data_IF_649889044772
#
_entry.id   IF_649889044772
#
_cell.length_a   1.000
_cell.length_b   1.000
_cell.length_c   1.000
_cell.angle_alpha   90.00
_cell.angle_beta   90.00
_cell.angle_gamma   90.00
#
_symmetry.space_group_name_H-M   'P 1'
#
loop_
_entity.id
_entity.type
_entity.pdbx_description
1 polymer ?
#
# COMPACT_ATOMS: atom_id res chain seq x y z
N UNK A 1 0.33 8.24 0.60
CA UNK A 1 1.59 8.29 0.80
C UNK A 1 2.61 8.95 0.14
N UNK A 2 2.76 8.49 -1.11
CA UNK A 2 4.10 8.78 -2.00
C UNK A 2 3.88 10.28 -2.47
N UNK A 3 2.57 11.10 -2.83
CA UNK A 3 2.87 12.56 -2.82
C UNK A 3 2.94 13.54 -1.70
N UNK A 4 2.60 12.87 -0.34
CA UNK A 4 2.92 13.68 0.90
C UNK A 4 4.20 13.25 1.11
N UNK A 5 4.96 12.13 1.30
CA UNK A 5 6.34 12.11 0.89
C UNK A 5 7.36 12.88 0.18
N UNK A 6 7.01 13.05 -1.28
CA UNK A 6 7.74 13.48 -2.30
C UNK A 6 7.34 15.25 -1.53
N UNK A 7 6.71 15.88 -1.40
CA UNK A 7 5.99 17.06 -1.32
C UNK A 7 7.10 17.17 0.17
N UNK A 8 6.46 16.81 1.27
CA UNK A 8 7.28 17.07 2.70
C UNK A 8 8.77 16.79 2.84
N UNK A 9 9.34 15.93 2.17
CA UNK A 9 10.94 15.51 1.98
C UNK A 9 11.49 16.69 1.09
N UNK A 10 10.77 17.50 0.21
CA UNK A 10 11.50 18.50 -0.98
C UNK A 10 11.97 17.57 -1.94
N UNK A 11 11.69 16.14 -2.21
CA UNK A 11 12.21 15.31 -3.13
C UNK A 11 12.59 16.51 -4.71
N UNK A 12 11.58 16.76 -5.25
CA UNK A 12 11.86 17.37 -6.20
C UNK A 12 12.77 18.45 -6.39
N UNK A 13 12.45 19.36 -5.56
CA UNK A 13 13.33 20.75 -5.69
C UNK A 13 14.60 20.54 -5.36
N UNK A 14 15.45 19.13 -4.39
CA UNK A 14 16.55 18.71 -4.24
C UNK A 14 17.84 19.21 -4.93
N UNK A 15 17.33 18.99 -6.35
CA UNK A 15 18.30 19.52 -7.42
C UNK A 15 18.51 20.84 -7.91
N UNK A 16 17.62 21.81 -7.26
CA UNK A 16 17.89 23.21 -6.94
C UNK A 16 18.17 23.71 -6.05
N UNK A 17 17.91 23.41 -4.53
CA UNK A 17 18.26 23.57 -3.48
C UNK A 17 19.35 22.70 -2.73
N UNK A 18 19.79 22.03 -3.13
CA UNK A 18 20.42 20.79 -2.60
C UNK A 18 19.85 19.63 -1.64
N UNK A 19 20.91 18.70 -1.65
CA UNK A 19 20.58 17.36 -1.48
C UNK A 19 19.61 17.70 0.93
N UNK A 20 20.21 18.80 1.13
CA UNK A 20 19.33 18.97 2.41
C UNK A 20 18.25 19.81 2.50
N UNK A 21 17.82 20.19 1.14
CA UNK A 21 16.45 20.55 1.22
C UNK A 21 14.96 20.14 1.65
N UNK A 22 14.26 20.35 2.45
CA UNK A 22 13.18 19.23 2.98
C UNK A 22 11.99 20.80 3.29
N UNK A 23 11.02 20.49 3.07
CA UNK A 23 9.81 21.72 3.42
C UNK A 23 9.37 21.32 4.81
N UNK A 24 9.35 20.29 5.16
CA UNK A 24 9.61 19.95 6.87
C UNK A 24 11.12 18.95 7.47
N UNK A 25 11.59 19.25 8.50
CA UNK A 25 12.58 18.73 8.74
C UNK A 25 12.45 17.42 9.59
N UNK A 26 11.00 17.28 10.37
CA UNK A 26 10.89 16.07 10.91
C UNK A 26 9.67 15.34 10.76
N UNK A 27 9.66 14.75 9.31
CA UNK A 27 8.32 14.12 8.85
C UNK A 27 8.17 13.13 10.32
N UNK A 28 6.94 12.57 10.02
CA UNK A 28 5.89 11.92 11.19
C UNK A 28 5.15 10.71 9.83
N UNK A 29 5.17 9.75 10.84
CA UNK A 29 3.89 9.12 10.01
C UNK A 29 2.45 9.50 9.71
N UNK A 30 2.43 10.31 11.20
CA UNK A 30 1.10 11.37 11.23
C UNK A 30 0.82 12.16 10.08
N UNK A 31 1.92 12.87 10.32
CA UNK A 31 1.75 14.25 8.66
C UNK A 31 1.58 13.27 7.37
N UNK A 32 1.86 12.29 7.22
CA UNK A 32 1.58 11.32 5.52
C UNK A 32 0.28 11.01 5.75
N UNK A 33 -0.19 10.25 7.41
CA UNK A 33 -1.24 9.64 7.05
C UNK A 33 -2.38 10.68 7.17
N UNK A 34 -2.25 11.67 7.29
CA UNK A 34 -3.29 13.09 7.23
C UNK A 34 -3.32 13.66 6.06
N UNK A 35 -2.64 13.75 5.49
CA UNK A 35 -2.72 13.79 3.52
C UNK A 35 -4.13 12.47 2.78
N UNK A 36 -3.55 10.99 3.48
CA UNK A 36 -3.99 10.09 3.24
C UNK A 36 -5.21 9.69 3.43
N UNK A 37 -5.46 10.10 4.95
CA UNK A 37 -6.89 9.96 5.15
C UNK A 37 -7.91 11.21 4.29
N UNK A 38 -7.33 12.45 4.42
CA UNK A 38 -8.20 13.43 3.75
C UNK A 38 -8.20 12.97 2.21
N UNK A 39 -7.79 12.40 1.56
CA UNK A 39 -7.82 11.98 0.50
C UNK A 39 -8.96 10.47 0.06
N UNK A 40 -9.00 9.63 1.23
CA UNK A 40 -9.48 8.41 1.43
C UNK A 40 -10.77 9.17 1.59
N UNK A 41 -11.38 9.64 2.54
CA UNK A 41 -12.49 10.26 3.10
C UNK A 41 -13.49 10.86 1.96
N UNK A 42 -13.00 12.08 1.17
CA UNK A 42 -13.02 12.58 0.20
C UNK A 42 -13.62 11.89 -1.14
N UNK A 43 -12.92 11.02 -1.70
CA UNK A 43 -12.92 9.67 -2.36
C UNK A 43 -14.22 9.23 -2.26
N UNK A 44 -14.28 8.34 -0.50
CA UNK A 44 -15.30 7.45 -0.40
C UNK A 44 -17.12 8.40 -0.42
N UNK A 45 -16.53 9.88 -0.17
CA UNK A 45 -18.07 10.33 -0.13
C UNK A 45 -18.10 10.84 -1.47
N UNK A 46 -17.32 11.21 -2.89
CA UNK A 46 -17.36 11.30 -3.74
C UNK A 46 -17.79 9.98 -4.61
N UNK A 47 -17.48 8.69 -3.72
CA UNK A 47 -18.42 7.40 -4.84
C UNK A 47 -19.47 7.07 -4.14
N UNK A 48 -20.02 7.03 -2.90
CA UNK A 48 -21.01 7.57 -1.90
C UNK A 48 -22.41 8.54 -2.83
N UNK A 49 -21.74 9.64 -3.02
CA UNK A 49 -22.53 10.52 -3.75
C UNK A 49 -22.89 10.15 -5.10
N UNK A 50 -21.71 9.55 -6.29
CA UNK A 50 -21.87 8.67 -7.09
C UNK A 50 -23.05 7.31 -7.40
N UNK A 51 -23.25 6.77 -5.87
CA UNK A 51 -24.27 5.83 -5.88
C UNK A 51 -25.49 6.64 -5.84
N UNK A 52 -25.84 7.15 -4.74
CA UNK A 52 -26.92 7.63 -4.45
C UNK A 52 -28.14 8.32 -5.62
N UNK A 53 -26.59 9.48 -6.26
CA UNK A 53 -27.38 10.10 -7.86
C UNK A 53 -27.52 8.70 -8.60
N UNK A 54 -27.03 7.56 -8.54
CA UNK A 54 -27.52 6.79 -9.39
C UNK A 54 -28.52 5.87 -9.28
N UNK A 55 -29.21 6.09 -7.66
CA UNK A 55 -29.89 5.16 -7.35
C UNK A 55 -29.74 3.73 -7.19
N UNK A 56 -28.64 3.72 -6.59
CA UNK A 56 -27.75 2.62 -6.08
C UNK A 56 -28.22 2.13 -4.82
N UNK A 57 -28.85 1.40 -4.06
CA UNK A 57 -28.69 1.06 -2.70
C UNK A 57 -27.31 0.72 -1.95
N UNK A 58 -26.86 1.32 -0.91
CA UNK A 58 -25.70 0.80 -0.52
C UNK A 58 -26.04 0.18 0.69
N UNK A 59 -25.33 -1.23 1.18
CA UNK A 59 -25.35 -1.75 2.02
C UNK A 59 -24.35 -2.46 2.94
N UNK A 60 -24.21 -1.83 3.80
CA UNK A 60 -22.65 -2.12 4.97
C UNK A 60 -23.21 -3.39 5.61
N UNK A 61 -22.66 -4.36 4.65
CA UNK A 61 -22.99 -5.83 5.41
C UNK A 61 -22.08 -6.94 4.85
N UNK A 62 -21.94 -8.03 5.43
CA UNK A 62 -21.31 -8.93 4.76
C UNK A 62 -21.84 -10.12 3.90
N UNK A 63 -21.69 -9.97 2.57
CA UNK A 63 -22.49 -10.41 2.04
C UNK A 63 -21.78 -12.37 1.70
N UNK A 64 -23.33 -13.08 1.66
CA UNK A 64 -22.79 -14.42 1.38
C UNK A 64 -23.96 -15.07 0.32
N UNK A 65 -23.51 -16.13 -0.65
CA UNK A 65 -24.40 -16.51 -1.69
C UNK A 65 -25.21 -17.61 -0.65
N UNK A 66 -26.75 -17.63 -1.12
CA UNK A 66 -27.95 -18.27 -0.63
C UNK A 66 -27.82 -19.49 -1.44
N UNK A 67 -28.10 -18.92 -2.98
CA UNK A 67 -28.11 -19.57 -3.98
C UNK A 67 -27.77 -18.57 -5.41
N UNK A 68 -27.59 -19.10 -6.71
CA UNK A 68 -27.22 -18.05 -7.97
C UNK A 68 -28.42 -16.82 -7.58
N UNK A 69 -29.04 -16.82 -7.19
CA UNK A 69 -30.00 -15.38 -7.56
C UNK A 69 -30.38 -14.45 -6.16
N UNK A 70 -29.83 -15.17 -4.76
CA UNK A 70 -29.85 -14.58 -3.71
C UNK A 70 -28.81 -14.56 -2.46
N UNK A 71 -28.80 -13.84 -2.26
CA UNK A 71 -27.70 -13.15 -1.48
C UNK A 71 -28.06 -12.65 0.60
N UNK A 72 -27.27 -13.51 0.88
CA UNK A 72 -28.05 -13.06 2.66
C UNK A 72 -26.70 -11.76 2.74
N UNK A 73 -26.89 -11.02 3.40
CA UNK A 73 -26.58 -9.96 4.09
C UNK A 73 -26.54 -9.89 5.81
N UNK A 74 -25.47 -10.16 5.94
CA UNK A 74 -24.84 -10.29 7.85
C UNK A 74 -24.26 -8.57 8.30
N UNK A 75 -25.22 -8.14 8.67
CA UNK A 75 -24.83 -6.75 9.43
C UNK A 75 -24.75 -6.82 10.84
N UNK A 76 -24.05 -6.30 11.51
CA UNK A 76 -23.36 -6.33 13.19
C UNK A 76 -24.70 -5.30 14.08
N UNK A 77 -25.76 -6.38 14.33
CA UNK A 77 -26.60 -5.79 15.42
C UNK A 77 -27.98 -5.54 14.43
N UNK A 78 -28.33 -6.07 13.14
CA UNK A 78 -29.61 -6.12 12.59
C UNK A 78 -30.04 -7.72 11.98
N UNK A 79 -31.09 -7.81 11.69
CA UNK A 79 -32.13 -8.99 11.45
C UNK A 79 -30.92 -9.30 10.01
N UNK A 80 -30.64 -10.81 9.59
CA UNK A 80 -30.47 -11.39 8.24
C UNK A 80 -31.41 -10.11 7.41
N UNK A 81 -30.61 -9.83 6.25
CA UNK A 81 -31.51 -9.56 5.20
C UNK A 81 -31.06 -9.99 4.13
N UNK A 82 -32.36 -10.71 3.02
CA UNK A 82 -31.70 -11.16 1.53
C UNK A 82 -32.50 -10.54 1.08
N UNK A 83 -31.86 -10.24 -0.31
CA UNK A 83 -32.08 -9.37 -1.49
C UNK A 83 -32.00 -10.75 -2.61
N UNK A 84 -32.59 -10.22 -3.71
CA UNK A 84 -32.64 -11.23 -4.71
C UNK A 84 -32.06 -10.51 -6.44
N UNK A 85 -31.66 -11.30 -6.88
CA UNK A 85 -31.03 -10.56 -8.10
C UNK A 85 -30.70 -11.44 -9.64
N UNK A 86 -31.57 -11.19 -10.65
CA UNK A 86 -30.95 -11.87 -12.01
C UNK A 86 -29.49 -12.25 -11.79
N UNK A 87 -29.05 -11.20 -11.89
CA UNK A 87 -27.22 -11.33 -12.09
C UNK A 87 -26.47 -10.70 -10.73
N UNK A 88 -25.36 -11.56 -10.59
CA UNK A 88 -24.28 -10.82 -9.44
C UNK A 88 -23.10 -10.39 -9.66
N UNK A 89 -22.20 -9.41 -9.96
CA UNK A 89 -21.07 -9.24 -9.97
C UNK A 89 -20.00 -9.18 -8.59
N UNK A 90 -19.16 -10.18 -8.06
CA UNK A 90 -18.36 -10.32 -7.55
C UNK A 90 -17.31 -9.39 -7.48
N UNK A 91 -17.30 -8.47 -7.05
CA UNK A 91 -16.06 -7.21 -6.97
C UNK A 91 -15.44 -6.83 -5.43
N UNK A 92 -15.04 -7.92 -4.77
CA UNK A 92 -14.78 -7.82 -3.54
C UNK A 92 -13.46 -7.50 -2.98
N UNK A 93 -12.23 -7.28 -4.22
CA UNK A 93 -10.94 -6.64 -3.70
C UNK A 93 -10.39 -8.44 -3.57
N UNK A 94 -8.56 -7.50 -2.76
CA UNK A 94 -8.00 -8.62 -2.69
C UNK A 94 -7.01 -8.30 -1.31
N UNK A 95 -6.74 -9.06 -0.77
CA UNK A 95 -5.88 -9.19 0.68
C UNK A 95 -4.59 -9.18 0.29
N UNK A 96 -3.14 -8.73 1.06
CA UNK A 96 -2.21 -9.23 0.98
C UNK A 96 -2.37 -11.01 0.92
N UNK A 97 -1.58 -11.91 0.19
CA UNK A 97 -1.27 -12.88 0.63
C UNK A 97 -0.22 -12.90 2.32
N UNK A 98 -0.49 -13.82 3.04
CA UNK A 98 0.41 -13.77 3.97
C UNK A 98 0.76 -15.46 4.33
N UNK A 99 1.93 -15.72 4.11
CA UNK A 99 2.44 -16.79 4.39
C UNK A 99 2.65 -17.33 6.13
N UNK A 100 1.90 -18.63 6.32
CA UNK A 100 1.90 -19.16 7.80
C UNK A 100 3.52 -19.47 8.36
N UNK A 101 4.41 -19.42 7.81
CA UNK A 101 5.37 -19.57 8.39
C UNK A 101 5.93 -18.26 8.72
N UNK A 102 5.42 -17.07 8.31
CA UNK A 102 6.03 -15.48 8.94
C UNK A 102 5.09 -15.60 9.76
N UNK A 103 5.76 -14.43 10.91
CA UNK A 103 5.35 -14.28 12.19
C UNK A 103 4.24 -13.06 12.68
N UNK A 104 3.62 -12.88 11.24
CA UNK A 104 2.73 -11.37 11.18
C UNK A 104 2.12 -10.92 12.98
N UNK A 105 3.32 -9.92 13.33
CA UNK A 105 2.30 -9.29 14.58
C UNK A 105 1.57 -7.64 14.43
N UNK A 106 1.57 -7.40 12.79
CA UNK A 106 0.80 -6.38 12.63
C UNK A 106 1.61 -4.81 13.01
N UNK A 107 2.92 -4.91 13.56
CA UNK A 107 3.78 -4.22 14.35
C UNK A 107 5.01 -4.11 13.60
N UNK A 108 5.51 -5.31 13.51
CA UNK A 108 7.28 -5.26 13.02
C UNK A 108 7.17 -6.04 12.07
N UNK A 109 6.42 -7.19 11.75
CA UNK A 109 5.79 -7.60 10.83
C UNK A 109 4.56 -7.85 9.91
N UNK A 110 4.38 -7.25 9.21
CA UNK A 110 3.39 -6.79 8.32
C UNK A 110 3.10 -7.03 6.63
N UNK A 111 2.24 -7.08 6.41
CA UNK A 111 1.39 -6.86 4.83
C UNK A 111 1.60 -5.51 4.33
N UNK A 112 1.59 -5.28 3.37
CA UNK A 112 1.67 -3.52 2.71
C UNK A 112 0.12 -3.30 3.33
N UNK A 113 -0.97 -4.21 3.46
CA UNK A 113 -2.43 -3.58 4.00
C UNK A 113 -1.95 -2.90 5.14
N UNK A 114 -1.24 -3.36 6.11
CA UNK A 114 -1.13 -2.42 7.14
C UNK A 114 0.07 -1.38 7.12
N UNK A 115 0.41 -1.05 6.48
CA UNK A 115 1.51 0.42 6.18
C UNK A 115 1.24 1.40 6.82
N UNK A 116 -0.38 1.39 6.43
CA UNK A 116 -1.27 3.18 7.11
C UNK A 116 -1.22 2.69 8.48
N UNK A 117 -1.36 1.95 8.78
CA UNK A 117 -1.18 1.47 10.66
C UNK A 117 0.12 1.74 11.41
N UNK A 118 1.00 1.99 10.86
CA UNK A 118 2.46 2.32 11.65
C UNK A 118 2.61 3.72 11.89
N UNK A 119 2.59 3.74 13.24
CA UNK A 119 2.46 4.82 14.13
C UNK A 119 3.78 5.76 13.85
N UNK A 120 5.25 5.19 13.65
CA UNK A 120 6.58 5.78 13.72
C UNK A 120 6.76 5.79 12.52
N UNK A 121 7.97 6.40 12.14
CA UNK A 121 8.65 6.04 10.59
C UNK A 121 9.91 5.03 11.49
N UNK A 122 9.94 3.68 10.74
CA UNK A 122 11.23 2.95 11.68
C UNK A 122 12.74 3.71 10.54
N UNK A 123 13.80 3.58 12.13
CA UNK A 123 14.86 3.61 11.47
C UNK A 123 15.30 2.68 10.04
N UNK A 124 15.09 1.53 10.00
CA UNK A 124 15.31 0.71 9.05
C UNK A 124 14.19 -0.26 8.82
N UNK A 125 13.86 -0.97 7.14
CA UNK A 125 12.99 -1.54 7.05
C UNK A 125 13.94 -2.72 6.21
N UNK A 126 13.46 -3.86 6.16
CA UNK A 126 13.30 -4.75 5.11
C UNK A 126 12.07 -5.22 4.22
N UNK A 127 12.33 -4.79 3.07
CA UNK A 127 11.12 -5.42 2.17
C UNK A 127 11.65 -6.44 1.02
N UNK A 128 10.25 -7.39 1.86
CA UNK A 128 10.60 -8.79 1.32
C UNK A 128 9.35 -8.84 -0.04
N UNK A 129 10.10 -8.91 -1.41
CA UNK A 129 9.32 -8.73 -2.87
C UNK A 129 9.39 -7.50 -3.23
N UNK A 130 10.57 -7.38 -4.66
CA UNK A 130 10.45 -6.38 -5.64
C UNK A 130 9.87 -6.12 -6.57
N UNK A 131 8.11 -6.78 -6.15
CA UNK A 131 6.64 -6.36 -7.16
C UNK A 131 6.69 -5.23 -6.92
N UNK A 132 5.37 -4.66 -7.64
CA UNK A 132 5.61 -3.08 -7.68
C UNK A 132 4.95 -2.63 -6.81
N UNK A 133 4.32 -3.28 -5.33
CA UNK A 133 4.19 -2.68 -3.89
C UNK A 133 5.33 -2.71 -3.58
N UNK A 134 6.13 -3.84 -3.44
CA UNK A 134 7.15 -3.47 -2.51
C UNK A 134 8.29 -2.16 -2.92
N UNK A 135 8.44 -2.18 -4.28
CA UNK A 135 9.54 -0.98 -5.50
C UNK A 135 9.08 0.22 -4.57
N UNK A 136 7.64 0.12 -4.61
CA UNK A 136 7.13 2.01 -4.28
C UNK A 136 7.28 2.25 -2.70
N UNK A 137 6.85 1.04 -1.84
CA UNK A 137 6.62 1.46 -0.37
C UNK A 137 8.56 1.58 -0.28
N UNK A 138 9.49 0.70 -0.99
CA UNK A 138 10.87 0.80 -0.62
C UNK A 138 11.30 2.35 -0.61
N UNK A 139 10.86 2.43 -2.24
CA UNK A 139 11.28 4.13 -2.66
C UNK A 139 10.57 5.05 -1.73
N UNK A 140 9.27 4.78 -1.15
CA UNK A 140 8.82 5.78 -0.71
C UNK A 140 9.65 6.29 0.70
N UNK A 141 10.24 5.11 1.52
CA UNK A 141 10.75 5.24 2.97
C UNK A 141 12.12 5.56 2.57
N UNK A 142 12.79 5.16 1.97
CA UNK A 142 14.08 5.46 1.12
C UNK A 142 14.04 7.57 1.28
N UNK A 143 13.29 7.77 0.61
CA UNK A 143 13.51 9.45 0.20
C UNK A 143 12.86 10.13 1.49
N UNK A 144 11.93 9.55 2.67
CA UNK A 144 11.63 9.29 3.90
C UNK A 144 13.00 9.83 4.85
N UNK A 145 14.68 9.05 4.53
CA UNK A 145 15.39 9.09 5.15
C UNK A 145 15.37 7.49 5.87
N UNK A 146 14.39 6.37 5.78
CA UNK A 146 14.31 5.00 6.46
C UNK A 146 15.37 4.43 5.24
N UNK A 147 16.50 3.63 6.14
CA UNK A 147 17.36 2.90 5.47
C UNK A 147 16.34 1.34 5.24
N UNK A 148 16.62 1.06 3.79
CA UNK A 148 15.74 0.23 3.14
C UNK A 148 16.32 -0.70 2.51
N UNK A 149 16.33 -1.89 2.76
CA UNK A 149 16.55 -3.79 2.28
C UNK A 149 15.53 -3.98 1.78
N UNK A 150 15.79 -3.78 0.08
CA UNK A 150 15.02 -5.04 -0.40
C UNK A 150 15.30 -6.11 -1.19
N UNK A 151 14.46 -7.11 -0.54
CA UNK A 151 15.12 -8.36 -1.16
C UNK A 151 13.69 -9.21 -2.18
N UNK A 152 14.71 -9.80 -3.12
CA UNK A 152 13.76 -10.52 -3.73
C UNK A 152 14.54 -11.74 -4.37
N UNK A 153 13.55 -13.18 -4.63
CA UNK A 153 14.22 -14.12 -5.41
C UNK A 153 14.48 -14.21 -6.71
N UNK A 154 13.77 -13.31 -6.74
CA UNK A 154 14.13 -13.09 -8.57
C UNK A 154 15.36 -11.92 -9.24
N UNK A 155 16.07 -12.48 -10.39
CA UNK A 155 17.14 -11.89 -10.40
C UNK A 155 17.10 -10.09 -10.82
N UNK A 156 15.76 -9.93 -10.75
CA UNK A 156 15.93 -8.34 -11.36
C UNK A 156 14.41 -7.98 -10.56
N UNK A 157 14.13 -6.66 -10.93
CA UNK A 157 12.87 -5.65 -10.38
C UNK A 157 12.06 -5.90 -11.82
N UNK A 158 10.61 -5.76 -11.37
CA UNK A 158 9.77 -5.55 -12.22
C UNK A 158 9.81 -5.99 -13.73
N UNK A 159 10.03 -8.13 -14.01
CA UNK A 159 10.85 -8.32 -15.25
C UNK A 159 9.83 -8.17 -16.37
N UNK A 160 8.57 -7.71 -16.11
CA UNK A 160 7.78 -7.34 -17.01
C UNK A 160 7.83 -5.71 -17.64
N UNK A 161 8.62 -5.00 -17.06
CA UNK A 161 9.05 -3.94 -17.73
C UNK A 161 10.55 -3.50 -18.62
N UNK A 162 10.32 -3.07 -19.35
CA UNK A 162 11.35 -2.55 -20.37
C UNK A 162 12.87 -2.62 -19.22
N UNK A 163 14.01 -2.91 -19.83
CA UNK A 163 15.12 -3.43 -18.98
C UNK A 163 16.05 -1.77 -18.67
N UNK A 164 15.82 -0.88 -19.55
CA UNK A 164 16.53 0.32 -19.44
C UNK A 164 15.89 1.48 -18.45
N UNK A 165 14.33 1.11 -18.50
CA UNK A 165 13.40 1.99 -17.42
C UNK A 165 13.90 1.40 -16.05
N UNK A 166 14.20 -0.17 -16.30
CA UNK A 166 14.64 -0.74 -14.81
C UNK A 166 15.70 -0.06 -14.77
N UNK A 167 17.07 -0.31 -15.27
CA UNK A 167 18.37 -0.32 -14.81
C UNK A 167 18.21 1.48 -14.09
N UNK A 168 17.24 2.81 -15.04
CA UNK A 168 17.30 3.66 -14.37
C UNK A 168 16.55 3.64 -12.86
N UNK A 169 15.73 3.09 -12.80
CA UNK A 169 14.87 3.23 -11.37
C UNK A 169 15.97 1.94 -10.57
N UNK A 170 16.38 1.47 -10.45
CA UNK A 170 17.63 0.68 -9.67
C UNK A 170 18.81 1.93 -9.68
N UNK A 171 18.94 2.55 -10.25
CA UNK A 171 20.05 3.36 -9.85
C UNK A 171 19.40 4.42 -9.68
N UNK A 172 18.36 5.00 -9.57
CA UNK A 172 17.68 6.09 -8.64
C UNK A 172 17.05 5.35 -6.95
N UNK A 173 16.56 3.96 -7.31
CA UNK A 173 16.73 3.65 -5.56
C UNK A 173 18.10 3.42 -4.80
N UNK A 174 19.20 3.20 -5.48
CA UNK A 174 20.71 2.95 -5.01
C UNK A 174 21.34 5.10 -4.66
N UNK A 175 21.03 5.62 -5.71
CA UNK A 175 21.49 6.87 -5.12
C UNK A 175 20.24 7.29 -4.12
N UNK A 176 18.79 6.70 -3.55
CA UNK A 176 17.93 6.68 -2.41
C UNK A 176 18.59 6.30 -0.96
N UNK A 177 19.67 5.34 -1.29
CA UNK A 177 20.71 4.74 -0.60
C UNK A 177 19.50 2.95 -0.23
N UNK A 178 18.83 2.90 -1.15
CA UNK A 178 17.99 1.32 -0.88
C UNK A 178 19.16 0.48 -1.34
N UNK A 179 19.53 -0.10 -0.79
CA UNK A 179 19.87 -1.76 -0.24
C UNK A 179 19.22 -2.63 -1.26
N UNK A 180 19.67 -3.28 -2.72
CA UNK A 180 19.16 -4.28 -3.07
C UNK A 180 19.50 -5.45 -3.20
N UNK A 181 18.98 -6.62 -2.48
CA UNK A 181 19.49 -7.90 -2.25
C UNK A 181 18.77 -9.14 -3.39
N UNK A 182 18.97 -8.78 -4.86
CA UNK A 182 18.17 -9.58 -5.71
C UNK A 182 18.84 -11.54 -6.00
N UNK A 183 18.09 -12.09 -6.19
CA UNK A 183 18.57 -13.33 -6.36
C UNK A 183 18.39 -14.40 -4.79
N UNK A 184 18.12 -13.25 -4.41
CA UNK A 184 18.03 -13.79 -2.71
C UNK A 184 16.83 -14.37 -2.00
N UNK A 185 16.58 -15.70 -1.19
CA UNK A 185 15.46 -16.38 -0.78
C UNK A 185 15.49 -15.95 0.59
N UNK A 186 14.51 -15.39 1.12
CA UNK A 186 14.81 -14.80 2.92
C UNK A 186 14.01 -16.43 3.20
N UNK A 187 14.72 -17.16 4.29
CA UNK A 187 14.81 -18.48 4.67
C UNK A 187 13.55 -18.46 5.88
N UNK A 188 14.03 -17.65 6.76
CA UNK A 188 13.70 -17.26 8.13
C UNK A 188 13.76 -15.75 8.62
N UNK A 189 12.91 -15.57 9.60
CA UNK A 189 12.87 -14.25 10.46
C UNK A 189 13.08 -14.41 11.94
N UNK A 190 14.54 -14.01 12.69
CA UNK A 190 14.77 -14.44 14.10
C UNK A 190 14.89 -12.81 14.62
#
# INVERSE_FOLDING_TARGET
LREAALYLSGYKERNVYGDSYSVKENITMADLLRRTDYVIRTETDVVRNQLLRNGIELHAAHASFVDAHTIRLDSTGTQQQQITSDKVIIATGTNAARDTHIPFDGQRIFTSDEMLNLEDLPRAMAVIGGGVIGVEFATIFAILGVRVTLVDARPRLLEFVDTEIIDSLVYNMRRNRVTLRMAEKVTGLE
#
